data_IF_743455231439
#
_entry.id   IF_743455231439
#
_cell.length_a   1.000
_cell.length_b   1.000
_cell.length_c   1.000
_cell.angle_alpha   90.00
_cell.angle_beta   90.00
_cell.angle_gamma   90.00
#
_symmetry.space_group_name_H-M   'P 1'
#
loop_
_entity.id
_entity.type
_entity.pdbx_description
1 polymer ?
#
# COMPACT_ATOMS: atom_id res chain seq x y z
N UNK A 1 -3.30 -23.50 13.56
CA UNK A 1 -3.33 -21.51 14.20
C UNK A 1 -2.88 -21.29 13.02
N UNK A 2 -2.54 -20.21 12.51
CA UNK A 2 -1.91 -19.21 11.70
C UNK A 2 -1.01 -19.56 12.09
N UNK A 3 0.41 -19.50 10.33
CA UNK A 3 1.15 -19.41 10.48
C UNK A 3 1.40 -18.03 10.11
N UNK A 4 3.16 -17.48 10.31
CA UNK A 4 3.38 -16.00 10.56
C UNK A 4 4.86 -15.68 9.60
N UNK A 5 4.47 -15.02 8.48
CA UNK A 5 5.97 -14.68 7.94
C UNK A 5 6.05 -13.22 7.99
N UNK A 6 7.19 -13.00 9.12
CA UNK A 6 7.71 -11.39 9.06
C UNK A 6 8.34 -11.22 7.86
N UNK A 7 8.03 -9.48 7.47
CA UNK A 7 9.04 -9.22 6.29
C UNK A 7 8.79 -8.05 7.15
N UNK A 8 10.81 -8.11 7.09
CA UNK A 8 11.42 -6.77 7.18
C UNK A 8 12.17 -6.23 6.60
N UNK A 9 12.71 -4.95 6.02
CA UNK A 9 13.89 -4.23 5.43
C UNK A 9 14.70 -3.46 5.94
N UNK A 10 16.13 -4.05 5.17
CA UNK A 10 17.31 -3.40 5.69
C UNK A 10 17.94 -2.67 4.84
N UNK A 11 19.00 -2.07 5.07
CA UNK A 11 19.86 -1.00 4.36
C UNK A 11 19.26 0.45 3.81
N UNK A 12 18.32 0.34 3.03
CA UNK A 12 17.56 1.42 2.55
C UNK A 12 15.75 1.55 2.87
N UNK A 13 14.89 2.61 2.96
CA UNK A 13 13.97 2.41 2.78
C UNK A 13 13.44 1.96 1.60
N UNK A 14 12.04 1.99 1.20
CA UNK A 14 11.29 2.25 -0.27
C UNK A 14 11.93 0.75 -1.05
N UNK A 15 12.67 -0.57 -0.46
CA UNK A 15 12.78 -1.92 -1.22
C UNK A 15 11.83 -2.09 -2.11
N UNK A 16 10.45 -2.31 -1.83
CA UNK A 16 9.38 -2.75 -1.80
C UNK A 16 8.93 -3.85 -1.21
N UNK A 17 8.65 -3.51 0.42
CA UNK A 17 8.42 -4.56 1.57
C UNK A 17 6.82 -4.92 0.74
N UNK A 18 6.12 -4.46 0.57
CA UNK A 18 4.96 -4.63 0.30
C UNK A 18 3.75 -5.29 -0.60
N UNK A 19 5.21 -4.99 -1.92
CA UNK A 19 5.04 -5.32 -3.46
C UNK A 19 5.55 -6.68 -3.20
N UNK A 20 6.30 -6.97 -2.65
CA UNK A 20 7.47 -8.42 -2.21
C UNK A 20 6.64 -9.43 -1.23
N UNK A 21 5.96 -9.01 -0.02
CA UNK A 21 4.90 -9.68 0.68
C UNK A 21 3.85 -10.06 -0.17
N UNK A 22 3.19 -8.60 -0.83
CA UNK A 22 1.68 -9.33 -1.53
C UNK A 22 2.03 -10.40 -2.85
N UNK A 23 3.45 -10.34 -3.23
CA UNK A 23 3.64 -10.88 -4.41
C UNK A 23 3.78 -12.55 -3.92
N UNK A 24 4.46 -12.68 -3.00
CA UNK A 24 4.08 -13.81 -2.15
C UNK A 24 2.97 -14.62 -1.51
N UNK A 25 2.25 -13.47 -0.81
CA UNK A 25 0.87 -13.94 -0.61
C UNK A 25 -0.07 -14.16 -1.86
N UNK A 26 0.15 -13.60 -2.76
CA UNK A 26 -0.63 -13.99 -4.19
C UNK A 26 0.18 -15.57 -4.28
N UNK A 27 1.12 -16.36 -4.83
CA UNK A 27 1.51 -17.56 -4.70
C UNK A 27 1.26 -18.61 -3.72
N UNK A 28 1.28 -17.85 -2.28
CA UNK A 28 0.61 -19.13 -1.19
C UNK A 28 -0.85 -19.20 -1.50
N UNK A 29 -2.05 -18.12 -2.08
CA UNK A 29 -3.03 -18.46 -2.09
C UNK A 29 -3.04 -18.83 -3.60
N UNK A 30 -2.38 -18.75 -4.32
CA UNK A 30 -2.85 -19.54 -5.61
C UNK A 30 -2.39 -21.11 -5.45
N UNK A 31 -1.66 -21.32 -4.15
CA UNK A 31 -1.57 -22.38 -3.69
C UNK A 31 -2.71 -23.24 -2.82
N UNK A 32 -3.42 -22.31 -3.03
CA UNK A 32 -4.76 -22.99 -2.22
C UNK A 32 -4.85 -22.33 -0.58
N UNK A 33 -3.86 -21.89 -0.35
CA UNK A 33 -3.97 -21.03 1.84
C UNK A 33 -5.07 -19.97 1.28
N UNK A 34 -5.72 -19.38 2.54
CA UNK A 34 -6.33 -18.29 3.02
C UNK A 34 -5.38 -17.51 3.51
N UNK A 35 -4.78 -16.58 2.60
CA UNK A 35 -4.16 -15.11 3.06
C UNK A 35 -4.47 -14.17 3.57
N UNK A 36 -3.73 -13.47 4.93
CA UNK A 36 -3.98 -12.06 5.43
C UNK A 36 -2.66 -11.33 5.58
N UNK A 37 -2.99 -9.93 5.48
CA UNK A 37 -1.49 -8.56 5.57
C UNK A 37 -1.68 -8.10 6.55
N UNK A 38 -0.63 -7.95 7.08
CA UNK A 38 -0.83 -6.77 8.14
C UNK A 38 0.73 -6.00 7.61
N UNK A 39 0.00 -4.51 8.11
CA UNK A 39 1.31 -3.46 7.73
C UNK A 39 1.39 -3.01 9.71
N UNK A 40 2.65 -2.68 10.00
CA UNK A 40 2.70 -2.23 11.12
C UNK A 40 3.35 -1.24 11.19
N UNK A 41 3.25 0.37 11.14
CA UNK A 41 3.79 1.21 10.57
C UNK A 41 4.56 2.26 11.60
N UNK A 42 5.61 2.47 11.81
CA UNK A 42 6.58 2.80 13.16
C UNK A 42 6.38 4.25 13.65
N UNK A 43 5.27 5.20 12.28
CA UNK A 43 5.12 6.21 12.93
C UNK A 43 4.34 6.79 13.65
N UNK A 44 4.04 7.99 14.73
CA UNK A 44 3.37 8.73 15.96
C UNK A 44 1.75 8.75 15.64
N UNK A 45 1.56 9.26 14.18
CA UNK A 45 0.15 9.14 14.21
C UNK A 45 -0.80 8.00 14.20
N UNK A 46 -1.72 8.11 15.15
CA UNK A 46 -2.67 7.19 15.15
C UNK A 46 -2.92 6.44 14.16
N UNK A 47 -3.78 7.32 13.35
CA UNK A 47 -4.18 7.06 11.67
C UNK A 47 -3.23 7.53 10.73
N UNK A 48 -3.73 7.52 9.20
CA UNK A 48 -2.64 8.05 8.32
C UNK A 48 -4.06 9.13 7.73
N UNK A 49 -4.93 9.07 8.01
CA UNK A 49 -6.20 10.32 8.07
C UNK A 49 -5.53 11.89 8.12
N UNK A 50 -4.74 12.01 9.34
CA UNK A 50 -4.17 13.42 9.68
C UNK A 50 -3.26 13.43 8.34
N UNK A 51 -2.25 12.24 7.95
CA UNK A 51 -1.22 12.75 7.33
C UNK A 51 -1.42 13.38 5.63
N UNK A 52 -0.27 14.36 5.22
CA UNK A 52 -0.30 14.68 3.90
C UNK A 52 -0.43 14.01 2.96
N UNK A 53 -1.18 13.58 1.88
CA UNK A 53 -1.09 12.73 0.66
C UNK A 53 0.65 13.40 -0.39
N UNK A 54 0.43 14.36 0.08
CA UNK A 54 2.34 14.81 -0.48
C UNK A 54 3.27 14.20 -0.07
N UNK A 55 3.42 13.57 1.79
CA UNK A 55 4.27 12.75 1.91
C UNK A 55 4.07 11.33 2.13
N UNK A 56 2.77 11.03 2.24
CA UNK A 56 2.73 9.73 2.52
C UNK A 56 1.72 9.00 1.21
N UNK A 57 1.48 9.83 -0.01
CA UNK A 57 1.27 8.76 -0.98
C UNK A 57 -0.54 9.10 -0.41
N UNK A 58 -1.67 8.23 -1.15
CA UNK A 58 -2.47 8.12 -0.96
C UNK A 58 -3.19 7.74 0.19
N UNK A 59 -4.48 7.82 0.95
CA UNK A 59 -4.98 7.21 2.26
C UNK A 59 -5.91 5.83 1.46
N UNK A 60 -5.96 4.80 1.59
CA UNK A 60 -6.47 3.86 1.41
C UNK A 60 -7.72 3.94 2.42
N UNK A 61 -9.36 3.06 1.94
CA UNK A 61 -10.10 2.59 2.76
C UNK A 61 -10.33 1.85 2.91
N UNK A 62 -10.84 1.07 3.87
CA UNK A 62 -10.98 -0.48 3.82
C UNK A 62 -12.58 -0.37 4.27
N UNK A 63 -13.08 -1.58 3.71
CA UNK A 63 -14.44 -2.21 3.31
C UNK A 63 -15.28 -1.86 5.63
N UNK A 64 -14.61 -1.58 6.18
CA UNK A 64 -14.94 -1.03 7.55
C UNK A 64 -15.07 0.65 8.04
N UNK A 65 -14.66 1.00 6.77
CA UNK A 65 -14.22 2.13 7.04
C UNK A 65 -13.27 2.89 7.52
N UNK A 66 -12.04 2.32 7.66
CA UNK A 66 -10.40 2.77 8.52
C UNK A 66 -9.89 3.24 7.02
N UNK A 67 -9.49 4.60 7.83
CA UNK A 67 -8.19 5.13 6.68
C UNK A 67 -7.10 4.54 7.47
N UNK A 68 -6.40 4.14 6.17
CA UNK A 68 -5.43 3.21 6.13
C UNK A 68 -4.08 3.60 5.21
N UNK A 69 -2.71 3.42 5.36
CA UNK A 69 -1.83 3.06 4.04
C UNK A 69 -1.59 2.40 3.42
N UNK A 70 -1.13 2.94 2.57
CA UNK A 70 -1.33 2.97 1.08
C UNK A 70 -1.24 1.45 0.35
N UNK A 71 -0.27 0.77 1.13
CA UNK A 71 0.55 -0.55 1.16
C UNK A 71 -0.60 -1.47 1.28
N UNK A 72 -2.40 -1.09 2.01
CA UNK A 72 -3.34 -2.38 2.36
C UNK A 72 -3.84 -2.53 0.45
N UNK A 73 -3.87 -1.22 -0.28
CA UNK A 73 -4.57 -1.11 -1.16
C UNK A 73 -3.54 -2.45 -2.24
N UNK A 74 -1.87 -2.55 -1.94
CA UNK A 74 -1.24 -3.41 -2.85
C UNK A 74 -1.48 -4.44 -2.39
N UNK A 75 -2.06 -4.72 -0.84
CA UNK A 75 -2.13 -6.38 -0.36
C UNK A 75 -3.57 -6.80 -0.89
N UNK A 76 -4.67 -5.57 -1.51
CA UNK A 76 -6.38 -5.59 -1.45
C UNK A 76 -5.68 -6.55 -3.45
N UNK A 77 -5.18 -5.40 -3.91
CA UNK A 77 -4.82 -6.08 -5.49
C UNK A 77 -4.20 -7.08 -5.61
N UNK A 78 -3.33 -7.88 -5.09
CA UNK A 78 -2.36 -8.88 -5.27
C UNK A 78 -3.55 -10.24 -4.26
N UNK A 79 -4.21 -10.11 -3.35
CA UNK A 79 -4.88 -10.92 -2.60
C UNK A 79 -6.30 -11.22 -2.88
N UNK A 80 -7.21 -12.02 -2.70
CA UNK A 80 -8.23 -12.27 -2.47
C UNK A 80 -8.81 -11.75 -1.38
N UNK A 81 -8.29 -11.47 -0.66
CA UNK A 81 -8.93 -11.14 1.13
C UNK A 81 -8.77 -9.94 1.12
N UNK A 82 -10.04 -9.46 1.68
CA UNK A 82 -10.31 -8.10 1.64
C UNK A 82 -9.63 -7.49 3.35
N UNK A 83 -8.96 -6.66 3.24
CA UNK A 83 -8.19 -6.17 4.21
C UNK A 83 -9.37 -5.37 5.16
N UNK A 84 -9.32 -5.37 6.44
CA UNK A 84 -9.66 -4.15 7.83
C UNK A 84 -9.27 -3.67 8.70
N UNK A 85 -9.48 -2.88 9.63
CA UNK A 85 -8.92 -2.09 10.60
C UNK A 85 -7.85 -2.74 11.67
N UNK A 86 -7.80 -4.04 11.53
CA UNK A 86 -6.86 -4.61 12.05
C UNK A 86 -5.70 -4.98 11.41
N UNK A 87 -5.53 -5.23 10.04
CA UNK A 87 -4.52 -5.35 9.17
C UNK A 87 -3.82 -3.99 8.81
N UNK A 88 -3.80 -2.88 9.76
CA UNK A 88 -2.81 -1.75 9.68
C UNK A 88 -2.98 -1.60 11.48
N UNK A 89 -1.96 -0.82 12.05
CA UNK A 89 -1.86 -0.37 12.78
C UNK A 89 -0.58 0.52 13.24
N UNK A 90 -0.42 1.78 13.73
CA UNK A 90 1.06 2.65 13.98
C UNK A 90 1.32 2.18 15.35
N UNK A 91 2.48 2.88 15.73
CA UNK A 91 3.47 3.13 17.09
C UNK A 91 2.60 3.82 18.09
N UNK A 92 1.56 5.00 16.71
CA UNK A 92 0.55 6.13 17.79
C UNK A 92 -0.40 5.37 18.74
N UNK A 93 -0.86 4.59 17.65
CA UNK A 93 -2.11 3.75 18.35
C UNK A 93 -1.41 2.71 19.24
N UNK A 94 -0.82 2.01 19.32
CA UNK A 94 -0.27 0.88 20.20
C UNK A 94 0.02 2.04 21.84
N UNK A 95 0.89 2.82 21.57
CA UNK A 95 1.22 3.92 22.89
C UNK A 95 -0.33 4.23 22.91
N UNK A 96 -1.01 4.77 22.60
CA UNK A 96 -2.34 5.26 23.12
C UNK A 96 -2.89 4.62 23.38
N UNK A 97 -3.25 3.40 23.13
CA UNK A 97 -3.66 1.86 23.36
C UNK A 97 -3.07 1.44 25.03
N UNK A 98 -1.90 1.57 24.98
CA UNK A 98 -1.03 1.30 26.41
C UNK A 98 -1.47 1.86 27.74
N UNK A 99 -1.28 3.51 26.96
CA UNK A 99 -1.36 4.88 27.85
C UNK A 99 -2.84 4.84 28.49
N UNK A 100 -3.80 4.60 27.55
CA UNK A 100 -4.96 4.37 28.10
C UNK A 100 -5.87 3.13 29.28
N UNK A 101 -4.79 2.07 29.05
CA UNK A 101 -5.02 0.69 29.68
C UNK A 101 -4.42 1.54 31.38
N UNK A 102 -3.25 1.90 30.84
CA UNK A 102 -2.60 2.34 32.49
C UNK A 102 -3.74 3.43 33.19
N UNK A 103 -4.14 4.16 32.37
CA UNK A 103 -5.13 5.61 33.10
C UNK A 103 -5.77 4.97 33.86
N UNK A 104 -7.00 4.06 33.36
CA UNK A 104 -7.65 3.28 33.85
C UNK A 104 -7.62 2.35 34.82
N UNK A 105 -6.27 1.78 35.17
CA UNK A 105 -5.79 0.98 36.09
C UNK A 105 -5.53 -0.20 35.67
N UNK A 106 -5.51 -1.02 34.61
CA UNK A 106 -5.68 -1.80 34.23
C UNK A 106 -4.41 -2.78 34.34
N UNK A 107 -3.29 -1.95 34.82
CA UNK A 107 -2.15 -2.29 34.81
C UNK A 107 -1.90 -2.54 36.74
N UNK A 108 -2.64 -2.22 37.31
CA UNK A 108 -2.85 -2.55 39.09
C UNK A 108 -1.55 -2.04 39.85
N UNK A 109 -1.08 -0.41 39.23
CA UNK A 109 -0.50 0.03 40.13
C UNK A 109 1.20 -0.23 39.37
N UNK A 110 1.64 -1.07 38.80
CA UNK A 110 2.55 -1.52 38.26
C UNK A 110 3.20 -0.52 37.23
N UNK A 111 4.93 -0.63 37.07
CA UNK A 111 4.97 0.28 36.13
C UNK A 111 5.51 -0.53 34.86
N UNK A 112 4.16 1.09 33.59
CA UNK A 112 4.34 0.07 32.31
C UNK A 112 5.68 0.58 31.75
N UNK A 113 6.39 -0.63 30.50
CA UNK A 113 7.81 -0.20 30.15
C UNK A 113 6.89 -0.99 28.80
N UNK A 114 8.00 -0.26 27.82
CA UNK A 114 7.89 -0.89 26.56
C UNK A 114 7.88 -2.52 26.26
N UNK A 115 8.47 -3.09 27.50
CA UNK A 115 8.67 -4.78 27.62
C UNK A 115 8.28 -4.91 29.29
N UNK A 116 6.99 -5.60 29.23
CA UNK A 116 6.28 -6.37 28.34
C UNK A 116 5.22 -5.36 27.52
N UNK A 117 4.78 -4.39 28.12
CA UNK A 117 3.49 -3.89 27.78
C UNK A 117 3.29 -3.28 26.30
N UNK A 118 4.38 -2.85 25.92
CA UNK A 118 4.39 -2.20 24.39
C UNK A 118 4.18 -3.51 23.61
N UNK A 119 5.57 -3.93 23.83
CA UNK A 119 5.29 -5.40 22.95
C UNK A 119 4.15 -6.61 22.88
N UNK A 120 3.81 -6.65 23.85
CA UNK A 120 2.30 -7.78 24.52
C UNK A 120 1.39 -6.85 23.36
N UNK A 121 1.23 -5.60 23.42
CA UNK A 121 0.39 -5.04 22.86
C UNK A 121 -0.02 -5.00 21.42
N UNK A 122 1.62 -4.88 20.63
CA UNK A 122 2.03 -5.82 19.75
C UNK A 122 1.87 -6.92 19.15
N UNK A 123 1.98 -7.67 20.17
CA UNK A 123 1.71 -9.21 19.18
C UNK A 123 0.41 -9.48 19.63
N UNK A 124 -0.68 -8.76 20.58
CA UNK A 124 -1.81 -8.89 20.54
C UNK A 124 -2.69 -8.53 19.11
N UNK A 125 -2.39 -7.46 18.11
CA UNK A 125 -3.00 -7.10 17.16
C UNK A 125 -2.35 -7.73 15.81
N UNK A 126 -1.18 -8.14 16.07
CA UNK A 126 -0.34 -9.12 15.07
C UNK A 126 -1.23 -10.65 15.17
N UNK A 127 -1.41 -11.12 15.79
CA UNK A 127 -2.63 -12.61 16.39
C UNK A 127 -3.91 -12.19 15.78
N UNK A 128 -4.71 -10.98 16.56
CA UNK A 128 -6.10 -10.43 16.00
C UNK A 128 -6.25 -10.28 14.15
N UNK A 129 -5.24 -9.89 13.79
CA UNK A 129 -5.22 -9.23 12.41
C UNK A 129 -4.68 -10.60 11.45
N UNK A 130 -4.02 -11.61 12.06
CA UNK A 130 -4.09 -12.82 11.38
C UNK A 130 -4.92 -13.58 11.69
N UNK A 131 -6.12 -13.47 12.49
CA UNK A 131 -7.15 -14.60 12.89
C UNK A 131 -8.46 -15.25 11.66
N UNK A 132 -8.18 -15.90 11.32
CA UNK A 132 -9.15 -16.73 10.60
C UNK A 132 -8.34 -16.82 9.10
N UNK A 133 -6.75 -16.75 9.05
CA UNK A 133 -6.14 -17.09 7.83
C UNK A 133 -5.15 -18.37 8.63
N UNK A 134 -4.69 -18.88 7.31
CA UNK A 134 -3.74 -20.21 7.32
C UNK A 134 -2.28 -19.67 7.34
N UNK A 135 -2.37 -18.45 6.68
CA UNK A 135 -0.79 -17.70 6.61
C UNK A 135 -1.34 -16.12 6.56
N UNK A 136 -0.50 -15.77 7.82
CA UNK A 136 -0.38 -14.00 7.76
C UNK A 136 0.86 -13.89 7.73
N UNK A 137 1.28 -12.79 6.58
CA UNK A 137 2.50 -11.90 6.78
C UNK A 137 2.50 -10.80 7.23
N UNK A 138 3.25 -10.74 7.84
CA UNK A 138 3.09 -9.13 8.93
C UNK A 138 4.58 -8.23 8.41
N UNK A 139 3.98 -7.21 7.46
CA UNK A 139 5.04 -6.38 7.14
C UNK A 139 5.76 -5.10 8.05
N UNK A 140 6.95 -5.25 8.82
CA UNK A 140 7.34 -3.72 9.59
C UNK A 140 7.94 -3.03 8.87
N UNK A 141 7.04 -1.93 9.34
CA UNK A 141 7.51 -0.24 8.44
C UNK A 141 9.23 -0.16 9.02
N UNK A 142 10.00 0.96 8.39
CA UNK A 142 11.09 1.28 8.12
C UNK A 142 12.10 0.32 8.01
N UNK A 143 13.06 0.42 8.89
CA UNK A 143 14.34 -0.46 8.32
C UNK A 143 14.89 -0.85 9.23
N UNK A 144 15.45 -1.83 9.58
CA UNK A 144 16.12 -2.47 10.42
C UNK A 144 17.47 -1.88 10.85
N UNK A 145 17.30 -1.44 12.09
CA UNK A 145 18.45 -0.47 12.54
C UNK A 145 18.06 0.41 13.22
N UNK A 146 16.88 1.22 12.66
CA UNK A 146 16.00 2.25 13.12
C UNK A 146 15.39 2.12 14.24
N UNK A 147 15.44 3.19 15.65
CA UNK A 147 15.06 2.80 16.66
C UNK A 147 13.63 3.05 16.65
N UNK A 148 13.01 3.43 15.76
CA UNK A 148 11.30 3.60 15.12
C UNK A 148 11.00 2.12 15.50
N UNK A 149 11.77 1.25 14.93
CA UNK A 149 10.98 0.01 14.10
C UNK A 149 11.71 -0.86 15.72
N UNK A 150 12.39 -0.23 16.49
CA UNK A 150 12.37 -1.55 17.55
C UNK A 150 11.74 -2.58 18.27
N UNK A 151 10.27 -1.71 18.89
CA UNK A 151 9.32 -2.16 19.45
C UNK A 151 8.86 -3.36 18.63
N UNK A 152 8.46 -3.36 17.86
CA UNK A 152 8.28 -4.39 16.61
C UNK A 152 8.81 -5.29 16.22
N UNK A 153 10.38 -4.72 16.14
CA UNK A 153 10.98 -6.41 15.96
C UNK A 153 11.37 -6.67 17.04
N UNK A 154 11.31 -6.38 18.26
CA UNK A 154 11.32 -7.20 19.96
C UNK A 154 10.12 -8.12 19.66
N UNK A 155 8.67 -7.74 19.61
CA UNK A 155 7.17 -8.48 19.64
C UNK A 155 7.50 -9.21 18.80
N UNK A 156 7.88 -9.25 17.42
CA UNK A 156 7.49 -10.34 16.37
C UNK A 156 9.00 -11.76 16.69
N UNK A 157 10.22 -11.08 17.23
CA UNK A 157 11.30 -11.91 17.72
C UNK A 157 10.62 -12.51 19.00
N UNK A 158 9.56 -12.22 20.05
CA UNK A 158 9.11 -12.84 21.43
C UNK A 158 8.13 -14.25 20.69
N UNK A 159 7.51 -13.09 19.66
CA UNK A 159 6.22 -14.84 18.47
C UNK A 159 7.22 -15.78 18.21
N UNK A 160 8.31 -15.71 17.37
CA UNK A 160 8.98 -16.27 17.51
C UNK A 160 9.65 -17.54 18.41
N UNK A 161 9.45 -17.14 19.44
CA UNK A 161 9.75 -17.98 20.78
C UNK A 161 8.69 -18.55 21.23
N UNK A 162 7.51 -17.68 21.38
CA UNK A 162 6.04 -18.50 21.52
C UNK A 162 5.19 -19.42 21.05
N UNK A 163 5.09 -18.58 19.90
CA UNK A 163 5.30 -20.09 18.38
C UNK A 163 5.62 -21.10 18.19
N UNK A 164 4.78 -22.66 17.99
CA UNK A 164 5.29 -23.62 17.65
C UNK A 164 6.42 -23.65 16.54
N UNK A 165 7.53 -24.52 16.60
CA UNK A 165 8.43 -24.52 15.88
C UNK A 165 7.62 -25.12 14.49
N UNK A 166 8.36 -23.69 13.30
CA UNK A 166 7.33 -24.18 12.08
C UNK A 166 6.28 -23.27 11.70
N UNK A 167 5.61 -22.43 13.06
CA UNK A 167 5.22 -21.26 13.15
C UNK A 167 5.26 -20.19 12.27
N UNK A 168 6.31 -19.85 11.73
CA UNK A 168 7.14 -18.54 11.98
C UNK A 168 8.40 -18.60 10.64
N UNK A 169 8.48 -17.50 10.30
CA UNK A 169 9.35 -17.66 8.98
C UNK A 169 9.62 -15.85 9.47
N UNK A 170 10.95 -15.89 8.96
CA UNK A 170 11.65 -14.33 9.09
C UNK A 170 12.21 -13.86 7.57
N UNK A 171 11.62 -13.22 6.68
CA UNK A 171 11.65 -12.60 5.18
C UNK A 171 12.51 -11.70 5.20
N UNK A 172 13.22 -11.15 5.20
CA UNK A 172 14.52 -10.36 5.13
C UNK A 172 14.97 -9.37 3.77
N UNK A 173 14.29 -8.09 3.84
CA UNK A 173 14.79 -7.31 2.00
C UNK A 173 15.99 -6.79 1.97
N UNK A 174 16.37 -6.82 1.31
CA UNK A 174 18.00 -6.02 1.64
C UNK A 174 18.29 -5.13 0.00
N UNK A 175 19.57 -4.30 0.08
CA UNK A 175 19.82 -3.93 -1.35
C UNK A 175 21.07 -4.35 -1.45
N UNK A 176 21.00 -5.08 -2.92
CA UNK A 176 22.63 -5.15 -4.02
C UNK A 176 23.24 -3.88 -4.65
N UNK A 177 23.79 -2.78 -4.38
CA UNK A 177 23.62 -1.56 -5.02
C UNK A 177 24.95 -2.43 -6.25
N UNK A 178 24.70 -1.68 -7.45
CA UNK A 178 26.10 -1.85 -8.32
C UNK A 178 26.41 -0.63 -8.74
N UNK A 179 27.85 -0.54 -8.34
CA UNK A 179 28.87 0.42 -8.21
C UNK A 179 29.42 0.48 -9.80
N UNK A 180 28.82 1.64 -10.63
CA UNK A 180 29.47 1.96 -11.79
C UNK A 180 30.82 1.97 -12.06
N UNK A 181 31.63 2.98 -10.87
CA UNK A 181 33.21 3.21 -10.86
C UNK A 181 33.84 1.94 -10.71
N UNK A 182 33.08 0.63 -10.17
CA UNK A 182 34.09 -0.51 -9.65
C UNK A 182 33.84 -1.49 -10.62
N UNK A 183 32.36 -1.25 -11.28
CA UNK A 183 31.79 -2.30 -12.58
C UNK A 183 31.16 -3.46 -12.13
N UNK A 184 31.09 -3.90 -10.41
CA UNK A 184 30.47 -4.97 -9.89
C UNK A 184 29.10 -4.39 -8.42
N UNK A 185 28.60 -5.45 -8.67
CA UNK A 185 27.63 -5.36 -7.01
C UNK A 185 28.52 -6.01 -5.73
N UNK A 186 28.11 -5.37 -5.18
CA UNK A 186 28.16 -5.22 -3.65
C UNK A 186 27.54 -5.79 -2.77
N UNK A 187 27.72 -7.54 -2.02
CA UNK A 187 26.64 -7.73 -1.34
C UNK A 187 27.24 -7.71 0.51
N UNK A 188 27.84 -5.77 0.18
CA UNK A 188 28.49 -6.11 2.19
C UNK A 188 27.57 -5.08 2.62
N UNK A 189 26.24 -4.58 1.90
CA UNK A 189 25.44 -3.91 2.54
C UNK A 189 24.64 -5.00 2.83
N UNK A 190 24.29 -5.94 1.97
CA UNK A 190 22.98 -6.74 3.08
C UNK A 190 23.79 -8.00 4.22
N UNK A 191 24.90 -7.79 3.84
CA UNK A 191 25.96 -8.86 5.28
C UNK A 191 25.75 -7.61 6.03
N UNK A 192 25.76 -6.85 6.04
CA UNK A 192 25.57 -5.71 7.50
C UNK A 192 24.23 -5.56 7.79
N UNK A 193 23.49 -5.75 7.41
CA UNK A 193 21.75 -5.61 7.37
C UNK A 193 21.54 -6.97 8.02
N UNK A 194 21.68 -8.16 7.76
CA UNK A 194 21.67 -9.35 8.48
C UNK A 194 22.50 -9.67 9.89
N UNK A 195 23.45 -9.23 9.72
CA UNK A 195 24.77 -8.71 11.48
C UNK A 195 23.56 -7.74 12.64
N UNK A 196 23.19 -6.99 11.58
CA UNK A 196 22.00 -5.92 12.39
C UNK A 196 21.12 -6.95 12.91
N UNK A 197 20.18 -7.25 12.30
CA UNK A 197 19.15 -7.98 12.59
C UNK A 197 19.19 -9.24 13.53
N UNK A 198 20.56 -10.02 12.95
CA UNK A 198 20.83 -11.21 14.50
C UNK A 198 21.21 -10.38 15.67
N UNK A 199 21.79 -9.11 15.88
CA UNK A 199 22.14 -8.55 17.02
C UNK A 199 21.00 -8.23 17.95
N UNK A 200 19.48 -8.29 17.14
CA UNK A 200 18.80 -8.08 17.82
C UNK A 200 17.50 -9.98 18.20
N UNK A 201 19.00 -10.77 17.82
CA UNK A 201 18.15 -11.96 18.24
C UNK A 201 16.91 -12.55 17.03
N UNK A 202 17.21 -11.59 16.27
CA UNK A 202 16.60 -12.75 14.88
C UNK A 202 17.60 -13.15 13.73
N UNK A 203 16.87 -14.33 13.50
CA UNK A 203 17.68 -15.00 12.07
C UNK A 203 16.59 -15.42 10.93
N UNK A 204 17.11 -14.69 9.78
CA UNK A 204 16.16 -14.69 8.51
C UNK A 204 16.24 -16.12 8.11
N UNK A 205 15.27 -16.36 7.60
CA UNK A 205 14.75 -17.74 6.93
C UNK A 205 15.10 -17.42 5.37
N UNK A 206 14.63 -16.52 4.95
CA UNK A 206 14.98 -16.09 3.95
C UNK A 206 15.57 -14.32 3.31
N UNK A 207 16.41 -14.08 2.70
CA UNK A 207 16.69 -13.17 2.19
C UNK A 207 16.18 -12.60 0.42
N UNK A 208 15.77 -11.55 0.30
CA UNK A 208 15.37 -10.81 -0.95
C UNK A 208 16.14 -9.77 -1.39
N UNK A 209 17.16 -10.13 -1.91
CA UNK A 209 17.96 -8.95 -2.48
C UNK A 209 17.42 -8.41 -3.80
N UNK A 210 17.26 -7.20 -3.25
CA UNK A 210 16.56 -6.34 -4.42
C UNK A 210 18.40 -5.59 -5.12
N UNK A 211 17.94 -5.50 -6.51
CA UNK A 211 19.18 -4.93 -7.40
C UNK A 211 18.42 -4.47 -8.85
N UNK A 212 19.19 -3.71 -9.56
CA UNK A 212 18.72 -3.54 -10.74
C UNK A 212 19.01 -4.35 -11.94
N UNK A 213 19.50 -5.42 -11.77
CA UNK A 213 19.78 -6.24 -12.67
C UNK A 213 20.49 -7.55 -11.66
N UNK A 214 20.25 -9.22 -12.67
CA UNK A 214 20.39 -10.64 -11.78
C UNK A 214 21.71 -10.68 -10.92
N UNK A 215 21.37 -11.28 -9.87
CA UNK A 215 22.65 -10.75 -8.97
C UNK A 215 23.25 -12.42 -9.40
N UNK A 216 24.57 -12.87 -9.86
CA UNK A 216 24.99 -13.61 -9.98
C UNK A 216 25.48 -14.96 -9.00
N UNK A 217 25.40 -15.89 -9.45
CA UNK A 217 25.20 -17.14 -8.45
C UNK A 217 26.32 -17.12 -7.22
N UNK A 218 27.28 -16.94 -7.86
CA UNK A 218 28.80 -16.95 -6.70
C UNK A 218 28.15 -15.60 -5.68
N UNK A 219 27.41 -14.62 -5.90
CA UNK A 219 26.93 -13.41 -4.87
C UNK A 219 26.00 -14.14 -4.53
N UNK A 220 25.40 -14.55 -4.90
CA UNK A 220 23.93 -15.16 -3.93
C UNK A 220 24.78 -16.46 -3.20
N UNK A 221 25.42 -17.13 -3.57
CA UNK A 221 26.28 -18.15 -1.85
C UNK A 221 27.17 -17.79 -1.26
N UNK A 222 28.05 -16.49 -1.69
CA UNK A 222 28.09 -15.61 -1.13
C UNK A 222 27.65 -14.95 0.02
N UNK A 223 26.79 -14.65 -0.14
CA UNK A 223 25.42 -13.48 0.59
C UNK A 223 24.87 -14.97 1.75
N UNK A 224 24.65 -16.22 1.02
CA UNK A 224 23.98 -16.98 1.77
C UNK A 224 24.89 -18.02 2.68
N UNK A 225 26.65 -18.13 2.57
CA UNK A 225 27.08 -18.47 3.33
C UNK A 225 27.57 -17.31 4.10
N UNK A 226 28.11 -15.96 4.02
CA UNK A 226 28.41 -14.75 5.34
C UNK A 226 26.42 -15.21 6.24
N UNK A 227 25.81 -15.05 5.43
CA UNK A 227 24.23 -15.20 6.31
C UNK A 227 23.63 -16.45 7.05
N UNK A 228 24.31 -16.98 7.00
CA UNK A 228 23.80 -19.12 7.54
C UNK A 228 22.83 -19.22 6.68
N UNK A 229 22.57 -18.81 5.41
CA UNK A 229 21.57 -19.33 4.48
C UNK A 229 21.64 -20.25 3.57
N UNK A 230 21.56 -21.10 3.49
CA UNK A 230 21.09 -22.22 1.72
C UNK A 230 21.45 -21.18 0.80
N UNK A 231 21.99 -21.70 -0.41
CA UNK A 231 21.71 -20.47 -1.62
C UNK A 231 20.54 -20.22 -1.92
N UNK A 232 19.72 -21.48 -2.25
CA UNK A 232 18.45 -21.09 -2.38
C UNK A 232 17.58 -20.56 -1.57
N UNK A 233 17.72 -19.99 -1.08
CA UNK A 233 17.42 -19.06 0.44
C UNK A 233 17.46 -17.54 -0.14
N UNK A 234 18.64 -16.96 -0.63
CA UNK A 234 18.55 -16.06 -1.70
C UNK A 234 18.07 -15.92 -2.42
N UNK A 235 17.10 -14.92 -2.50
CA UNK A 235 16.21 -14.81 -3.49
C UNK A 235 16.79 -13.46 -4.32
N UNK A 236 16.99 -13.50 -5.48
CA UNK A 236 17.32 -12.14 -6.67
C UNK A 236 15.85 -11.45 -6.47
N UNK A 237 15.63 -10.66 -6.22
CA UNK A 237 14.53 -9.54 -6.47
C UNK A 237 14.95 -8.38 -7.41
N UNK A 238 15.03 -8.39 -8.79
CA UNK A 238 15.21 -7.61 -9.38
C UNK A 238 14.26 -6.39 -9.93
N UNK A 239 14.74 -5.33 -10.05
CA UNK A 239 13.85 -4.37 -10.91
C UNK A 239 13.20 -5.06 -11.97
N UNK A 240 12.01 -4.46 -12.19
CA UNK A 240 10.83 -5.13 -13.44
C UNK A 240 9.89 -4.05 -14.09
N UNK A 241 9.56 -3.81 -14.57
CA UNK A 241 8.75 -2.98 -15.65
C UNK A 241 7.32 -2.89 -15.42
N UNK A 242 7.08 -3.96 -14.45
CA UNK A 242 5.86 -4.16 -13.72
C UNK A 242 5.62 -4.98 -12.45
N UNK A 243 4.73 -4.56 -11.67
CA UNK A 243 4.85 -5.23 -10.25
C UNK A 243 4.26 -6.67 -10.54
N UNK A 244 3.31 -6.89 -11.53
CA UNK A 244 2.37 -8.07 -11.76
C UNK A 244 3.42 -9.17 -12.36
N UNK A 245 4.83 -9.16 -12.54
CA UNK A 245 5.64 -10.21 -12.74
C UNK A 245 6.14 -10.47 -11.82
N UNK A 246 6.04 -10.17 -10.50
CA UNK A 246 7.08 -10.49 -9.46
C UNK A 246 6.82 -11.92 -8.68
N UNK A 247 5.43 -11.99 -8.45
CA UNK A 247 5.13 -13.52 -8.39
C UNK A 247 5.98 -14.71 -9.11
N UNK A 248 5.50 -14.62 -10.47
CA UNK A 248 5.82 -15.15 -11.44
C UNK A 248 7.82 -15.47 -11.07
N UNK A 249 8.28 -14.03 -11.12
CA UNK A 249 9.86 -14.01 -10.84
C UNK A 249 10.47 -14.70 -9.74
N UNK A 250 9.44 -15.11 -8.47
CA UNK A 250 9.54 -15.55 -7.31
C UNK A 250 9.22 -17.11 -7.31
N UNK A 251 8.56 -17.16 -8.17
CA UNK A 251 8.16 -18.48 -7.76
C UNK A 251 9.00 -19.16 -8.73
N UNK A 252 9.99 -18.82 -9.73
CA UNK A 252 10.68 -19.35 -10.52
C UNK A 252 12.30 -19.50 -9.87
N UNK A 253 12.40 -19.13 -8.71
CA UNK A 253 13.54 -19.14 -8.33
C UNK A 253 13.51 -19.73 -7.03
N UNK A 254 11.81 -20.62 -6.74
CA UNK A 254 11.55 -21.37 -5.77
C UNK A 254 11.62 -20.81 -4.31
N UNK A 255 11.07 -19.35 -3.98
CA UNK A 255 10.53 -18.82 -2.86
C UNK A 255 9.09 -19.42 -2.39
N UNK A 256 8.37 -19.90 -2.95
CA UNK A 256 7.24 -20.20 -2.32
C UNK A 256 7.13 -21.80 -1.61
N UNK A 257 7.70 -22.61 -2.52
CA UNK A 257 8.74 -24.05 -2.59
C UNK A 257 9.25 -23.97 -0.83
N UNK A 258 10.18 -22.99 -0.83
CA UNK A 258 10.51 -22.58 0.30
C UNK A 258 10.02 -22.50 1.49
N UNK A 259 9.16 -21.73 1.18
CA UNK A 259 8.00 -21.19 2.48
C UNK A 259 7.68 -22.34 2.68
N UNK A 260 6.67 -22.61 2.05
CA UNK A 260 5.55 -24.24 2.01
C UNK A 260 6.47 -24.98 3.03
N UNK A 261 7.94 -25.48 2.82
CA UNK A 261 8.26 -26.27 3.36
C UNK A 261 9.30 -25.79 4.77
N UNK A 262 9.53 -24.46 5.28
CA UNK A 262 10.31 -24.08 6.51
C UNK A 262 8.70 -23.95 7.31
N UNK A 263 7.46 -23.76 6.57
CA UNK A 263 6.50 -23.72 7.55
C UNK A 263 5.38 -25.29 7.59
N UNK A 264 6.68 -26.27 6.99
CA UNK A 264 5.62 -27.62 7.20
C UNK A 264 3.98 -27.17 6.83
N UNK A 265 4.12 -26.74 5.22
CA UNK A 265 2.47 -26.66 4.88
C UNK A 265 2.43 -27.88 4.00
N UNK A 266 1.35 -28.30 3.69
CA UNK A 266 1.01 -29.35 2.36
C UNK A 266 0.10 -28.84 1.83
N UNK A 267 0.77 -28.29 0.86
CA UNK A 267 -0.60 -27.95 -0.29
C UNK A 267 -0.32 -27.97 -1.78
N UNK A 268 -1.25 -27.90 -3.01
CA UNK A 268 -0.66 -28.09 -4.55
C UNK A 268 0.67 -26.81 -4.61
N UNK A 269 0.97 -27.33 -6.44
CA UNK A 269 1.75 -26.60 -6.82
C UNK A 269 1.07 -25.38 -7.11
N UNK A 270 1.26 -23.89 -7.11
CA UNK A 270 0.25 -22.67 -7.63
C UNK A 270 -0.20 -22.21 -8.79
N UNK A 271 -1.66 -22.22 -8.92
CA UNK A 271 -1.58 -21.80 -10.21
C UNK A 271 -1.85 -20.44 -10.64
N UNK A 272 -0.79 -20.37 -11.68
CA UNK A 272 -0.35 -19.04 -11.84
C UNK A 272 -0.96 -18.57 -13.49
N UNK A 273 -2.11 -19.18 -13.49
CA UNK A 273 -2.87 -18.86 -14.67
C UNK A 273 -3.43 -17.43 -14.93
N UNK A 274 -4.20 -17.29 -13.70
CA UNK A 274 -4.14 -15.48 -13.67
C UNK A 274 -3.12 -14.42 -13.91
N UNK A 275 -1.64 -14.76 -13.60
CA UNK A 275 -0.75 -14.07 -13.27
C UNK A 275 -0.08 -13.90 -14.73
N UNK A 276 -0.01 -15.40 -15.53
CA UNK A 276 0.35 -15.31 -16.68
C UNK A 276 -0.84 -14.50 -18.12
N UNK A 277 -2.03 -14.60 -17.58
CA UNK A 277 -2.88 -13.98 -18.46
C UNK A 277 -2.69 -12.52 -17.81
N UNK A 278 -2.36 -11.82 -17.07
CA UNK A 278 -1.38 -10.56 -17.15
C UNK A 278 -0.92 -10.25 -17.71
N UNK A 279 0.59 -10.68 -17.73
CA UNK A 279 1.52 -10.33 -18.34
C UNK A 279 1.12 -10.57 -19.48
N UNK A 280 0.40 -11.35 -20.28
CA UNK A 280 0.33 -11.77 -22.02
C UNK A 280 -0.99 -10.61 -21.92
N UNK A 281 -1.67 -9.58 -21.60
CA UNK A 281 -2.23 -8.48 -21.61
C UNK A 281 -1.13 -7.80 -21.84
N UNK A 282 -0.22 -7.67 -20.90
CA UNK A 282 0.44 -6.07 -20.71
C UNK A 282 1.43 -6.43 -21.53
N UNK A 283 1.91 -7.66 -22.27
CA UNK A 283 3.16 -7.41 -23.43
C UNK A 283 2.25 -7.38 -24.80
N UNK A 284 0.99 -7.45 -25.05
CA UNK A 284 0.91 -7.73 -26.12
C UNK A 284 -0.65 -6.79 -26.13
N UNK A 285 -0.98 -5.17 -26.04
CA UNK A 285 -1.56 -5.08 -26.36
C UNK A 285 -2.33 -4.88 -27.45
N UNK A 286 -3.76 -4.54 -27.75
CA UNK A 286 -4.33 -4.16 -29.26
C UNK A 286 -4.64 -2.66 -29.27
N UNK A 287 -3.95 -2.22 -28.72
CA UNK A 287 -3.82 -0.20 -28.83
C UNK A 287 -3.77 0.24 -27.90
N UNK A 288 -3.68 1.85 -27.44
CA UNK A 288 -3.40 2.36 -26.71
C UNK A 288 -4.41 3.14 -25.98
N UNK A 289 -5.07 3.82 -25.21
CA UNK A 289 -5.82 5.04 -24.72
C UNK A 289 -5.12 5.92 -23.63
N UNK A 290 -5.57 7.00 -24.04
CA UNK A 290 -4.26 8.36 -23.27
C UNK A 290 -5.37 8.95 -22.08
N UNK A 291 -5.40 8.74 -21.40
CA UNK A 291 -6.30 9.10 -19.86
C UNK A 291 -5.69 10.71 -19.29
N UNK A 292 -6.47 11.49 -19.26
CA UNK A 292 -5.58 12.63 -18.45
C UNK A 292 -6.43 13.14 -16.80
N UNK A 293 -5.57 12.40 -16.20
CA UNK A 293 -5.77 12.18 -14.46
C UNK A 293 -5.54 13.87 -13.95
N UNK A 294 -6.54 14.79 -14.15
CA UNK A 294 -6.38 16.14 -13.52
C UNK A 294 -6.72 16.09 -12.05
N UNK A 295 -5.35 16.59 -11.44
CA UNK A 295 -5.17 16.28 -9.74
C UNK A 295 -4.61 17.98 -9.28
N UNK A 296 -4.64 17.63 -8.09
CA UNK A 296 -3.77 18.46 -7.11
C UNK A 296 -2.71 18.42 -7.03
N UNK A 297 -2.13 16.95 -6.81
CA UNK A 297 -1.31 16.06 -6.10
C UNK A 297 -0.49 15.75 -7.51
N UNK A 298 -0.58 16.01 -8.74
CA UNK A 298 0.31 15.52 -9.38
C UNK A 298 2.13 15.35 -9.69
N UNK A 299 2.66 16.27 -8.90
CA UNK A 299 3.73 15.57 -8.17
C UNK A 299 4.21 14.50 -7.67
N UNK A 300 3.52 13.93 -6.78
CA UNK A 300 3.76 12.43 -6.56
C UNK A 300 2.82 11.57 -7.34
N UNK A 301 2.73 10.50 -8.10
CA UNK A 301 2.06 9.75 -8.68
C UNK A 301 1.44 8.66 -7.42
N UNK A 302 1.96 8.70 -6.16
CA UNK A 302 1.03 7.86 -5.35
C UNK A 302 0.48 8.21 -4.70
N UNK A 303 0.13 9.40 -5.16
CA UNK A 303 -1.22 9.97 -4.25
C UNK A 303 -2.17 9.77 -5.11
N UNK A 304 -2.53 9.32 -6.29
CA UNK A 304 -3.24 8.40 -6.57
C UNK A 304 -3.33 7.13 -7.43
N UNK A 305 -2.19 6.64 -6.89
CA UNK A 305 -2.10 4.98 -6.88
C UNK A 305 -3.14 3.70 -7.36
N UNK A 306 -4.26 4.25 -6.46
CA UNK A 306 -5.50 3.24 -6.81
C UNK A 306 -6.25 3.24 -7.79
N UNK A 307 -6.48 4.60 -8.48
CA UNK A 307 -7.36 5.19 -9.35
C UNK A 307 -6.31 4.70 -10.30
N UNK A 308 -5.02 5.29 -10.75
CA UNK A 308 -4.35 4.53 -11.77
C UNK A 308 -4.36 2.99 -11.85
N UNK A 309 -3.75 2.37 -11.13
CA UNK A 309 -3.93 0.91 -10.82
C UNK A 309 -5.20 0.23 -11.02
N UNK A 310 -6.82 1.08 -10.86
CA UNK A 310 -7.99 0.74 -11.59
C UNK A 310 -7.56 0.80 -13.02
N UNK A 311 -7.52 2.39 -13.31
CA UNK A 311 -7.53 2.10 -14.96
C UNK A 311 -7.09 1.46 -15.48
N UNK A 312 -5.30 1.26 -15.18
CA UNK A 312 -4.62 -0.04 -15.75
C UNK A 312 -5.12 -1.13 -15.81
N UNK A 313 -6.02 -1.79 -14.58
CA UNK A 313 -6.62 -3.11 -14.68
C UNK A 313 -7.94 -3.29 -15.65
N UNK A 314 -8.41 -2.03 -16.24
CA UNK A 314 -9.78 -1.98 -17.27
C UNK A 314 -8.48 -2.31 -18.38
N UNK A 315 -7.91 -1.40 -18.76
CA UNK A 315 -6.58 -1.58 -19.59
C UNK A 315 -6.62 -2.84 -20.11
N UNK A 316 -5.56 -3.88 -19.13
CA UNK A 316 -5.96 -5.07 -19.34
C UNK A 316 -6.87 -5.82 -19.91
N UNK A 317 -8.08 -5.74 -18.63
CA UNK A 317 -9.04 -6.50 -19.39
C UNK A 317 -9.82 -6.24 -20.63
N UNK A 318 -9.50 -4.98 -21.12
CA UNK A 318 -10.20 -4.92 -22.70
C UNK A 318 -8.73 -4.66 -23.61
N UNK A 319 -7.57 -5.04 -22.82
CA UNK A 319 -6.23 -5.65 -24.07
C UNK A 319 -5.95 -3.94 -24.67
N UNK A 320 -5.93 -3.12 -23.67
CA UNK A 320 -5.47 -1.78 -24.34
C UNK A 320 -4.40 -1.08 -23.24
N UNK A 321 -3.21 -0.61 -23.43
CA UNK A 321 -2.28 0.25 -22.78
C UNK A 321 -2.93 1.48 -22.48
N UNK A 322 -2.78 1.49 -21.38
CA UNK A 322 -3.17 3.38 -20.88
C UNK A 322 -2.07 4.04 -20.67
N UNK A 323 -2.01 5.46 -21.33
CA UNK A 323 -1.03 5.95 -21.28
C UNK A 323 -1.77 7.12 -20.18
N UNK A 324 -1.16 7.38 -19.21
CA UNK A 324 -1.62 8.77 -18.02
C UNK A 324 -1.04 10.09 -18.67
N UNK A 325 -1.88 10.88 -18.50
CA UNK A 325 -1.44 12.41 -18.44
C UNK A 325 -1.90 13.18 -17.16
N UNK A 326 -0.58 13.43 -16.82
CA UNK A 326 -0.52 13.68 -15.14
C UNK A 326 -1.12 15.67 -15.32
N UNK A 327 -2.08 16.03 -15.22
CA UNK A 327 -2.24 17.33 -14.92
C UNK A 327 -2.55 18.24 -14.00
N UNK A 328 -1.69 19.17 -13.48
CA UNK A 328 -2.01 19.87 -12.25
C UNK A 328 -3.34 20.75 -12.48
N UNK A 329 -4.22 20.81 -12.23
CA UNK A 329 -5.69 21.69 -11.89
C UNK A 329 -4.94 23.10 -11.84
N UNK A 330 -3.93 23.48 -11.01
CA UNK A 330 -3.59 25.06 -11.26
C UNK A 330 -2.69 25.41 -12.82
N UNK A 331 -2.33 24.79 -13.22
CA UNK A 331 -1.60 24.83 -14.73
C UNK A 331 -3.20 24.84 -15.65
N UNK A 332 -4.23 24.19 -15.45
CA UNK A 332 -5.44 24.60 -16.28
C UNK A 332 -6.10 26.16 -15.52
N UNK A 333 -5.92 26.83 -14.63
CA UNK A 333 -6.55 27.85 -14.52
C UNK A 333 -5.30 28.93 -15.07
N UNK A 334 -4.10 28.89 -14.97
CA UNK A 334 -3.50 29.63 -15.96
C UNK A 334 -2.78 29.65 -16.68
N UNK A 335 -2.88 28.45 -17.47
CA UNK A 335 -2.08 28.10 -19.09
C UNK A 335 -3.90 28.05 -20.20
N UNK A 336 -5.07 27.52 -19.43
CA UNK A 336 -6.30 26.96 -19.81
C UNK A 336 -6.26 25.24 -20.17
N UNK A 337 -6.75 24.87 -21.47
CA UNK A 337 -6.93 23.77 -21.21
C UNK A 337 -6.34 22.51 -22.42
N UNK A 338 -5.76 23.89 -23.18
CA UNK A 338 -4.93 23.03 -24.17
C UNK A 338 -3.98 21.93 -24.16
N UNK A 339 -3.61 21.42 -23.28
CA UNK A 339 -2.96 20.09 -22.47
C UNK A 339 -4.06 19.16 -22.88
N UNK A 340 -5.09 19.34 -22.25
CA UNK A 340 -6.03 18.34 -22.14
C UNK A 340 -6.67 17.77 -23.72
N UNK A 341 -5.65 18.56 -24.75
CA UNK A 341 -6.11 18.00 -26.30
C UNK A 341 -5.68 16.59 -26.65
N UNK A 342 -5.28 16.13 -26.23
CA UNK A 342 -4.75 14.72 -26.88
C UNK A 342 -5.08 14.04 -25.63
N UNK A 343 -6.26 13.55 -24.70
CA UNK A 343 -6.73 12.74 -24.14
C UNK A 343 -7.78 11.95 -24.39
N UNK A 344 -7.91 10.80 -25.07
CA UNK A 344 -9.19 10.40 -25.27
C UNK A 344 -10.15 10.36 -23.89
N UNK A 345 -10.12 10.33 -22.40
CA UNK A 345 -10.60 10.52 -21.64
C UNK A 345 -10.20 11.50 -20.33
N UNK A 346 -10.58 11.72 -19.16
CA UNK A 346 -10.52 12.51 -18.98
C UNK A 346 -11.10 12.18 -17.25
N UNK A 347 -10.08 12.03 -15.93
CA UNK A 347 -10.21 11.64 -14.91
C UNK A 347 -10.39 12.63 -13.71
N UNK A 348 -10.95 13.24 -12.97
CA UNK A 348 -11.21 14.39 -12.17
C UNK A 348 -11.06 13.24 -10.71
N UNK A 349 -10.11 13.17 -9.65
CA UNK A 349 -10.06 12.60 -8.54
C UNK A 349 -10.30 13.34 -7.42
N UNK A 350 -10.39 12.74 -6.39
CA UNK A 350 -11.07 13.62 -5.65
C UNK A 350 -10.02 14.72 -4.81
N UNK A 351 -10.08 15.16 -3.75
CA UNK A 351 -8.98 15.87 -3.12
C UNK A 351 -9.97 17.09 -1.78
N UNK A 352 -8.67 17.43 -1.25
CA UNK A 352 -9.52 18.17 0.12
C UNK A 352 -8.93 20.28 -0.55
N UNK A 353 -9.88 21.00 0.09
CA UNK A 353 -9.79 21.98 -0.15
C UNK A 353 -9.79 22.95 -1.45
N UNK A 354 -10.01 24.15 -1.28
CA UNK A 354 -10.00 24.62 -2.61
C UNK A 354 -8.80 25.27 -3.87
N UNK A 355 -7.45 24.66 -3.44
CA UNK A 355 -6.45 24.76 -4.42
C UNK A 355 -6.77 23.69 -5.63
N UNK A 356 -6.61 24.74 -7.03
CA UNK A 356 -7.41 23.91 -7.92
C UNK A 356 -8.37 23.79 -8.39
N UNK A 357 -9.27 24.44 -7.66
CA UNK A 357 -10.69 23.69 -8.14
C UNK A 357 -11.12 24.26 -9.45
N UNK A 358 -11.09 25.73 -9.33
CA UNK A 358 -11.16 26.32 -10.74
C UNK A 358 -10.76 25.31 -12.06
N UNK A 359 -9.76 25.09 -11.81
CA UNK A 359 -9.45 24.38 -13.02
C UNK A 359 -9.47 23.15 -13.42
N UNK A 360 -9.87 22.88 -11.84
CA UNK A 360 -11.01 20.93 -12.13
C UNK A 360 -12.31 21.23 -12.70
N UNK A 361 -13.15 22.78 -12.51
CA UNK A 361 -14.33 23.06 -13.01
C UNK A 361 -14.00 23.74 -14.47
N UNK A 362 -13.24 24.22 -14.73
CA UNK A 362 -12.38 24.25 -16.51
C UNK A 362 -12.40 22.92 -16.79
N UNK A 363 -11.98 22.09 -16.39
CA UNK A 363 -11.57 20.45 -17.43
C UNK A 363 -12.95 20.06 -17.31
N UNK A 364 -14.02 19.91 -16.63
CA UNK A 364 -15.00 19.65 -16.57
C UNK A 364 -16.10 20.08 -17.96
N UNK A 365 -15.76 21.76 -17.85
CA UNK A 365 -16.16 22.44 -18.75
C UNK A 365 -16.03 21.53 -20.25
N UNK A 366 -14.48 21.62 -20.06
CA UNK A 366 -13.92 21.55 -21.71
C UNK A 366 -14.67 19.99 -21.68
N UNK A 367 -14.61 19.19 -20.89
CA UNK A 367 -15.47 17.49 -20.90
C UNK A 367 -16.19 17.77 -21.82
N UNK A 368 -17.15 18.06 -21.12
CA UNK A 368 -19.00 18.59 -21.59
C UNK A 368 -18.61 18.91 -22.79
N UNK A 369 -18.32 20.30 -22.66
CA UNK A 369 -18.26 20.72 -24.27
C UNK A 369 -18.10 20.55 -25.47
N UNK A 370 -16.67 19.89 -25.49
CA UNK A 370 -15.81 18.95 -26.64
C UNK A 370 -16.14 16.74 -26.55
N UNK A 371 -17.15 16.76 -25.98
CA UNK A 371 -17.99 15.48 -25.67
C UNK A 371 -16.70 14.54 -25.38
N UNK A 372 -15.51 14.55 -24.12
CA UNK A 372 -14.58 13.86 -24.19
C UNK A 372 -15.40 13.02 -22.88
N UNK A 373 -15.29 12.01 -22.74
CA UNK A 373 -15.54 10.34 -21.77
C UNK A 373 -14.79 11.38 -20.34
N UNK A 374 -16.05 11.45 -19.37
CA UNK A 374 -15.35 11.76 -18.14
C UNK A 374 -15.90 10.93 -16.85
N UNK A 375 -14.64 10.76 -15.91
CA UNK A 375 -14.63 10.33 -15.29
C UNK A 375 -14.39 11.15 -13.41
N UNK A 376 -15.71 11.25 -12.97
CA UNK A 376 -15.24 12.20 -11.46
C UNK A 376 -15.38 11.52 -10.00
N UNK A 377 -14.53 11.43 -9.10
CA UNK A 377 -14.74 11.33 -8.00
C UNK A 377 -14.68 11.78 -6.98
N UNK A 378 -15.37 11.59 -5.89
CA UNK A 378 -15.71 12.14 -4.80
C UNK A 378 -15.80 13.98 -5.18
N UNK A 379 -14.23 14.64 -5.03
CA UNK A 379 -14.81 16.27 -5.54
C UNK A 379 -14.40 16.15 -6.61
N UNK A 380 -14.01 15.42 -7.71
CA UNK A 380 -14.71 15.47 -9.27
C UNK A 380 -15.88 15.46 -9.35
N UNK A 381 -16.75 14.70 -9.06
CA UNK A 381 -17.97 14.83 -9.18
C UNK A 381 -18.70 16.08 -8.28
N UNK A 382 -18.67 16.09 -7.53
CA UNK A 382 -19.04 17.54 -6.76
C UNK A 382 -18.80 18.44 -7.33
N UNK A 383 -18.01 18.79 -8.04
CA UNK A 383 -17.56 20.08 -8.87
C UNK A 383 -18.12 19.38 -10.38
N UNK A 384 -18.77 18.58 -10.78
CA UNK A 384 -19.02 18.39 -12.16
C UNK A 384 -20.56 18.60 -12.03
N UNK A 385 -21.48 18.59 -10.40
CA UNK A 385 -22.37 19.28 -10.09
C UNK A 385 -22.61 20.76 -10.39
N UNK A 386 -21.56 21.46 -9.68
CA UNK A 386 -21.08 22.74 -9.88
C UNK A 386 -20.99 23.23 -11.06
N UNK A 387 -20.20 23.01 -12.10
CA UNK A 387 -19.98 23.30 -13.37
C UNK A 387 -21.17 23.29 -14.08
N UNK A 388 -21.95 22.71 -13.94
CA UNK A 388 -23.58 22.20 -14.85
C UNK A 388 -24.39 23.33 -13.89
N UNK A 389 -24.46 23.38 -12.29
CA UNK A 389 -25.32 24.51 -11.91
C UNK A 389 -25.13 25.92 -12.73
N UNK A 390 -23.61 25.89 -12.81
CA UNK A 390 -23.33 27.49 -13.41
C UNK A 390 -23.66 27.37 -14.70
N UNK A 391 -23.24 26.54 -15.62
CA UNK A 391 -22.84 27.11 -16.83
C UNK A 391 -24.42 26.27 -17.90
N UNK A 392 -25.07 25.56 -17.43
CA UNK A 392 -26.10 24.94 -18.16
C UNK A 392 -28.00 25.22 -17.36
N UNK A 393 -27.49 25.67 -15.98
CA UNK A 393 -28.46 26.34 -15.11
C UNK A 393 -29.06 26.93 -14.64
N UNK A 394 -27.89 27.92 -15.12
CA UNK A 394 -28.05 29.61 -14.72
C UNK A 394 -27.41 29.76 -13.29
N UNK A 395 -27.30 29.01 -12.43
CA UNK A 395 -26.95 29.43 -11.17
C UNK A 395 -25.23 29.73 -11.08
N UNK A 396 -24.99 31.00 -11.74
CA UNK A 396 -23.36 31.26 -11.92
C UNK A 396 -22.40 31.46 -10.34
N UNK A 397 -23.31 31.78 -9.05
CA UNK A 397 -22.38 31.47 -7.77
C UNK A 397 -22.77 30.37 -6.90
N UNK A 398 -23.31 28.77 -7.92
CA UNK A 398 -23.30 27.61 -7.53
C UNK A 398 -22.07 27.48 -7.15
N UNK A 399 -22.10 26.78 -5.72
CA UNK A 399 -20.46 26.44 -4.85
C UNK A 399 -20.71 24.88 -4.35
N UNK A 400 -20.07 24.28 -3.38
CA UNK A 400 -19.79 23.58 -2.82
C UNK A 400 -19.83 24.44 -1.06
N UNK A 401 -20.54 24.17 -0.25
CA UNK A 401 -20.30 25.14 0.90
C UNK A 401 -18.68 24.47 1.81
N UNK A 402 -18.16 23.53 1.57
CA UNK A 402 -16.65 23.29 1.92
C UNK A 402 -15.89 24.22 1.53
N UNK A 403 -16.14 24.40 0.49
CA UNK A 403 -15.43 25.68 -0.58
C UNK A 403 -15.68 26.64 -0.54
N UNK A 404 -16.94 27.37 -0.82
CA UNK A 404 -17.57 28.61 -0.16
C UNK A 404 -18.34 28.23 0.15
N UNK A 405 -18.36 28.73 1.87
CA UNK A 405 -19.45 28.84 2.96
C UNK A 405 -20.23 29.83 2.77
N UNK A 406 -20.13 30.38 2.02
CA UNK A 406 -21.10 31.73 1.75
C UNK A 406 -21.82 31.76 0.52
N UNK A 407 -21.91 30.69 -0.87
CA UNK A 407 -22.32 30.74 -1.52
C UNK A 407 -23.86 30.89 -1.54
N UNK A 408 -24.70 31.62 -2.29
CA UNK A 408 -25.66 32.40 -2.50
C UNK A 408 -26.21 30.59 -2.90
N UNK A 409 -25.92 29.72 -3.96
CA UNK A 409 -26.41 28.85 -4.58
C UNK A 409 -25.33 27.26 -3.82
N UNK A 410 -26.06 26.77 -3.03
CA UNK A 410 -25.27 25.95 -2.35
C UNK A 410 -25.63 24.80 -2.76
N UNK A 411 -25.11 24.20 -4.01
CA UNK A 411 -25.71 22.67 -4.78
C UNK A 411 -24.87 21.82 -3.74
N UNK A 412 -23.96 21.71 -3.43
CA UNK A 412 -23.20 20.47 -2.43
C UNK A 412 -23.05 21.03 -1.28
N UNK A 413 -23.60 20.65 -0.22
CA UNK A 413 -23.92 20.76 1.30
C UNK A 413 -23.61 19.59 2.34
N UNK A 414 -23.59 19.78 3.63
CA UNK A 414 -23.01 19.01 4.34
C UNK A 414 -24.78 18.56 4.76
N UNK A 415 -25.03 17.66 4.99
CA UNK A 415 -26.70 17.30 5.25
C UNK A 415 -26.11 17.50 6.89
N UNK A 416 -27.20 17.94 6.87
CA UNK A 416 -27.46 18.48 8.89
C UNK A 416 -28.52 17.59 9.37
N UNK A 417 -29.27 16.46 8.25
CA UNK A 417 -30.28 15.85 9.30
C UNK A 417 -30.71 14.51 8.32
N UNK A 418 -30.55 13.58 8.81
CA UNK A 418 -30.72 12.30 8.29
C UNK A 418 -31.90 11.00 8.98
N UNK A 419 -31.32 10.29 8.56
CA UNK A 419 -33.24 9.27 9.18
C UNK A 419 -31.96 7.49 9.30
N UNK A 420 -32.15 7.17 9.90
CA UNK A 420 -31.75 5.56 10.41
C UNK A 420 -33.16 4.85 9.45
N UNK A 421 -32.45 3.58 9.26
CA UNK A 421 -33.70 2.32 8.66
C UNK A 421 -35.10 2.52 9.53
N UNK A 422 -34.90 2.93 11.09
CA UNK A 422 -35.92 2.73 11.97
C UNK A 422 -36.74 3.89 11.64
N UNK A 423 -36.37 4.93 10.85
CA UNK A 423 -36.83 6.02 11.01
C UNK A 423 -36.27 6.95 12.20
N UNK A 424 -35.24 7.42 12.80
CA UNK A 424 -35.07 7.96 13.80
C UNK A 424 -34.60 9.13 13.23
N UNK A 425 -34.62 10.36 13.19
CA UNK A 425 -33.68 11.55 13.23
C UNK A 425 -32.71 11.76 14.00
N UNK A 426 -31.45 11.79 13.22
CA UNK A 426 -30.41 12.37 13.35
C UNK A 426 -29.91 13.71 12.94
N UNK A 427 -29.75 14.63 14.07
CA UNK A 427 -29.02 16.19 13.57
C UNK A 427 -27.70 16.59 13.80
N UNK A 428 -26.74 16.54 13.04
CA UNK A 428 -25.14 17.15 13.06
C UNK A 428 -25.16 18.45 13.58
N UNK A 429 -24.83 18.71 14.71
CA UNK A 429 -24.22 19.37 16.01
C UNK A 429 -22.99 20.30 15.39
N UNK A 430 -23.54 21.22 14.98
CA UNK A 430 -22.47 22.18 14.12
C UNK A 430 -20.62 21.96 14.85
#
# INVERSE_FOLDING_TARGET
>A
MSKYIFVTGGVVSSLGKGAAGAALGALLEARGLKVTMLKLDPYINVDPGTMSPFQHGEVFVTADGAETDLDLGHYERFLSTRMDKRNNFTTGLVYQTVIEKERRGDYLGRTVQVIPHVTDEIKRRIRLGAANADVALVEIGGTVGDIESQPFLEAIRQMAVEEEHGDTLFMHLTLVPYLASAGEMKTKPTQHSVRELRAIGIQPDVLLCRADRPIPADHRAKIGLFSNLPERAVISAIDTDSIYRIPLLFHAQGLDDLVVQVLGLQVPAPDLSVWNGIIDALEHPEGEVVIALVGKYVGLTESYKSLAEALLHAGLRARRSVRFLYVDAEDIETQGTEMLAEADAILVPGGFGGRGTEGKITTIRYAREQKVPYLGICLGMQLAVVEFARHCAGLTDANSTELDPQTPAPVITLMTEWSDPEGHKAYREE
#
